data_IF_555872854426
#
_entry.id   IF_555872854426
#
_cell.length_a   1.000
_cell.length_b   1.000
_cell.length_c   1.000
_cell.angle_alpha   90.00
_cell.angle_beta   90.00
_cell.angle_gamma   90.00
#
_symmetry.space_group_name_H-M   'P 1'
#
loop_
_entity.id
_entity.type
_entity.pdbx_description
1 polymer ?
#
# COMPACT_ATOMS: atom_id res chain seq x y z
N UNK A 1 -45.51 4.12 -1.24
CA UNK A 1 -44.16 3.85 -2.08
C UNK A 1 -43.22 4.17 -1.61
N UNK A 2 -41.73 3.20 -1.90
CA UNK A 2 -41.17 3.62 -2.18
C UNK A 2 -40.38 4.73 -2.90
N UNK A 3 -39.54 5.82 -2.29
CA UNK A 3 -38.82 7.06 -3.44
C UNK A 3 -37.47 6.55 -3.40
N UNK A 4 -36.61 6.91 -4.52
CA UNK A 4 -35.70 6.50 -4.69
C UNK A 4 -34.72 7.73 -5.15
N UNK A 5 -33.43 7.97 -4.76
CA UNK A 5 -32.83 8.62 -6.18
C UNK A 5 -31.35 8.16 -5.85
N UNK A 6 -30.96 8.82 -7.21
CA UNK A 6 -29.73 8.29 -7.72
C UNK A 6 -28.19 9.54 -7.63
N UNK A 7 -27.58 9.01 -7.27
CA UNK A 7 -26.24 9.60 -7.30
C UNK A 7 -25.20 9.45 -8.29
N UNK A 8 -24.38 10.54 -8.36
CA UNK A 8 -23.59 10.98 -9.25
C UNK A 8 -22.38 9.55 -9.48
N UNK A 9 -22.60 8.78 -8.40
CA UNK A 9 -21.37 7.72 -8.13
C UNK A 9 -22.28 6.32 -8.59
N UNK A 10 -23.43 6.58 -9.00
CA UNK A 10 -24.32 5.75 -9.03
C UNK A 10 -25.23 5.12 -7.78
N UNK A 11 -24.70 5.22 -6.98
CA UNK A 11 -25.15 4.60 -5.49
C UNK A 11 -26.97 5.30 -5.49
N UNK A 12 -27.96 4.68 -4.85
CA UNK A 12 -29.32 4.94 -4.91
C UNK A 12 -29.42 4.92 -3.09
N UNK A 13 -30.05 6.25 -3.06
CA UNK A 13 -30.88 6.28 -1.91
C UNK A 13 -32.68 5.87 -1.89
N UNK A 14 -32.34 4.87 -0.93
CA UNK A 14 -34.15 5.11 -0.97
C UNK A 14 -34.95 5.49 0.30
N UNK A 15 -35.94 6.07 0.14
CA UNK A 15 -36.71 6.24 1.25
C UNK A 15 -37.96 5.92 1.61
N UNK A 16 -37.94 5.07 2.94
CA UNK A 16 -39.30 4.04 2.71
C UNK A 16 -40.58 4.95 2.75
N UNK A 17 -41.61 4.34 2.46
CA UNK A 17 -42.51 5.24 2.27
C UNK A 17 -43.23 5.96 3.89
N UNK A 18 -42.92 6.85 3.44
CA UNK A 18 -43.55 8.00 4.69
C UNK A 18 -42.23 8.57 5.43
N UNK A 19 -41.44 7.78 5.01
CA UNK A 19 -39.70 8.28 5.57
C UNK A 19 -39.50 9.90 5.17
N UNK A 20 -38.87 10.36 5.53
CA UNK A 20 -37.91 12.01 5.24
C UNK A 20 -36.96 11.45 5.59
N UNK A 21 -36.17 10.16 5.43
CA UNK A 21 -34.52 9.49 5.62
C UNK A 21 -34.56 8.43 4.60
N UNK A 22 -33.49 8.23 4.68
CA UNK A 22 -32.96 7.15 3.41
C UNK A 22 -31.71 7.41 3.61
N UNK A 23 -30.66 5.88 3.08
CA UNK A 23 -29.68 5.36 3.06
C UNK A 23 -29.57 5.03 1.76
N UNK A 24 -28.01 5.68 1.63
CA UNK A 24 -27.49 5.07 0.16
C UNK A 24 -27.22 3.66 0.40
N UNK A 25 -27.35 3.48 -1.18
CA UNK A 25 -26.39 1.43 -1.18
C UNK A 25 -25.05 1.95 -1.16
N UNK A 26 -24.51 0.74 -0.75
CA UNK A 26 -23.49 0.56 -0.67
C UNK A 26 -22.10 0.97 -2.09
N UNK A 27 -21.04 1.54 -2.13
CA UNK A 27 -20.37 1.96 -3.38
C UNK A 27 -19.11 1.26 -2.57
N UNK A 28 -18.10 1.30 -4.25
CA UNK A 28 -16.67 1.47 -3.77
C UNK A 28 -16.01 2.62 -3.45
N UNK A 29 -15.30 2.08 -2.61
CA UNK A 29 -14.00 3.21 -2.50
C UNK A 29 -12.57 2.59 -2.83
N UNK A 30 -11.87 3.97 -2.62
CA UNK A 30 -10.27 3.13 -2.78
C UNK A 30 -10.27 2.27 -1.82
N UNK A 31 -9.50 1.30 -1.71
CA UNK A 31 -8.88 0.30 -0.93
C UNK A 31 -7.43 0.97 0.00
N UNK A 32 -7.35 0.69 1.17
CA UNK A 32 -5.74 0.57 1.71
C UNK A 32 -4.65 -0.01 1.04
N UNK A 33 -3.72 0.94 0.69
CA UNK A 33 -2.02 0.79 -0.31
C UNK A 33 -1.21 1.72 0.36
N UNK A 34 0.04 1.00 0.07
CA UNK A 34 0.90 1.79 0.60
C UNK A 34 1.15 2.55 -0.34
N UNK A 35 1.10 3.24 -1.78
CA UNK A 35 1.19 4.36 -2.80
C UNK A 35 0.11 5.19 -3.12
N UNK A 36 -1.29 4.93 -2.66
CA UNK A 36 -2.17 5.66 -3.25
C UNK A 36 -2.94 6.55 -1.70
N UNK A 37 -2.53 7.72 -1.65
CA UNK A 37 -2.98 8.66 -0.80
C UNK A 37 -4.68 8.68 -0.90
N UNK A 38 -4.99 9.94 0.51
CA UNK A 38 -6.44 9.46 0.59
C UNK A 38 -7.39 10.67 -0.60
N UNK A 39 -8.26 10.01 -1.08
CA UNK A 39 -9.40 10.97 -1.76
C UNK A 39 -10.06 11.77 -1.04
N UNK A 40 -10.88 13.13 -2.25
CA UNK A 40 -12.03 12.84 -1.94
C UNK A 40 -12.75 13.87 -3.03
N UNK A 41 -14.24 13.37 -3.32
CA UNK A 41 -14.94 13.49 -4.18
C UNK A 41 -16.42 14.11 -3.66
N UNK A 42 -16.74 14.35 -4.74
CA UNK A 42 -18.27 15.14 -4.60
C UNK A 42 -19.09 14.11 -5.53
N UNK A 43 -20.86 14.45 -4.73
CA UNK A 43 -22.02 13.16 -4.72
C UNK A 43 -22.35 14.85 -4.59
N UNK A 44 -23.50 14.73 -6.09
CA UNK A 44 -24.75 15.23 -6.42
C UNK A 44 -25.92 14.19 -6.82
N UNK A 45 -27.01 14.55 -6.80
CA UNK A 45 -28.23 14.18 -7.30
C UNK A 45 -28.09 13.81 -9.02
N UNK A 46 -27.82 12.93 -9.38
CA UNK A 46 -28.33 13.08 -11.13
C UNK A 46 -29.30 12.50 -11.78
N UNK A 47 -29.94 11.85 -11.21
CA UNK A 47 -31.97 11.53 -11.01
C UNK A 47 -32.14 11.26 -9.67
N UNK A 48 -33.61 12.05 -9.39
CA UNK A 48 -34.36 12.23 -8.45
C UNK A 48 -36.14 10.95 -8.54
N UNK A 49 -35.77 10.17 -9.62
CA UNK A 49 -36.96 9.53 -9.53
C UNK A 49 -38.15 9.57 -9.22
N UNK A 50 -39.26 9.07 -9.90
CA UNK A 50 -40.82 9.31 -9.87
C UNK A 50 -40.59 9.57 -8.28
N UNK A 51 -41.56 11.00 -8.67
CA UNK A 51 -41.90 11.66 -7.18
C UNK A 51 -43.00 12.48 -7.72
N UNK A 52 -44.00 12.56 -6.26
CA UNK A 52 -45.48 13.60 -6.63
C UNK A 52 -45.47 14.89 -6.06
N UNK A 53 -44.02 15.36 -5.33
CA UNK A 53 -43.79 16.37 -4.91
C UNK A 53 -44.03 18.02 -6.03
N UNK A 54 -44.63 18.73 -5.44
CA UNK A 54 -44.85 20.08 -6.44
C UNK A 54 -43.25 20.38 -7.20
N UNK A 55 -42.60 20.36 -5.46
CA UNK A 55 -41.31 20.83 -6.01
C UNK A 55 -40.34 20.12 -5.13
N UNK A 56 -38.95 19.43 -5.45
CA UNK A 56 -38.14 18.65 -4.91
C UNK A 56 -36.57 19.48 -5.47
N UNK A 57 -35.85 20.22 -4.27
CA UNK A 57 -34.71 20.73 -4.50
C UNK A 57 -33.37 19.41 -4.44
N UNK A 58 -32.55 19.59 -5.47
CA UNK A 58 -31.90 18.38 -5.43
C UNK A 58 -30.61 19.21 -5.99
N UNK A 59 -30.01 20.31 -5.71
CA UNK A 59 -29.28 20.99 -5.85
C UNK A 59 -27.95 20.96 -4.68
N UNK A 60 -27.94 20.27 -3.58
CA UNK A 60 -27.60 19.98 -2.61
C UNK A 60 -26.05 18.88 -2.95
N UNK A 61 -25.09 19.10 -2.37
CA UNK A 61 -23.94 17.93 -2.63
C UNK A 61 -23.21 17.29 -1.28
N UNK A 62 -23.26 16.30 -1.06
CA UNK A 62 -22.47 15.73 -0.44
C UNK A 62 -20.75 15.20 -0.73
N UNK A 63 -19.95 15.44 0.31
CA UNK A 63 -18.63 14.91 0.12
C UNK A 63 -18.10 13.76 1.22
N UNK A 64 -17.63 12.84 -0.11
CA UNK A 64 -16.97 11.90 0.50
C UNK A 64 -15.64 12.11 0.52
N UNK A 65 -14.84 12.07 1.56
CA UNK A 65 -13.23 11.72 2.01
C UNK A 65 -12.94 10.57 2.49
N UNK A 66 -11.95 10.07 1.77
CA UNK A 66 -11.17 8.65 2.25
C UNK A 66 -9.94 8.73 2.69
N UNK A 67 -9.59 8.85 3.75
CA UNK A 67 -8.26 8.85 4.63
C UNK A 67 -7.35 8.00 4.32
N UNK A 68 -6.15 8.59 3.57
CA UNK A 68 -5.45 7.29 3.90
C UNK A 68 -4.74 6.91 5.22
N UNK A 69 -3.71 5.60 4.96
CA UNK A 69 -2.95 5.28 6.44
C UNK A 69 -1.61 5.41 6.08
N UNK A 70 -0.46 5.26 6.89
CA UNK A 70 0.59 5.70 6.99
C UNK A 70 1.36 4.07 6.98
N UNK A 71 1.48 3.47 5.94
CA UNK A 71 2.35 2.55 5.57
C UNK A 71 3.68 2.62 6.30
N UNK A 72 4.86 1.74 6.91
CA UNK A 72 5.66 1.71 7.32
C UNK A 72 6.22 0.69 6.86
N UNK A 73 7.62 0.63 5.55
CA UNK A 73 8.22 0.24 5.21
C UNK A 73 9.50 -0.49 5.89
N UNK A 74 9.74 -1.61 6.26
CA UNK A 74 10.86 -1.92 7.17
C UNK A 74 12.28 -3.07 6.35
N UNK A 75 13.26 -2.59 6.13
CA UNK A 75 14.40 -3.83 5.88
C UNK A 75 14.98 -4.56 6.74
N UNK A 76 14.92 -5.69 6.69
CA UNK A 76 15.62 -6.37 7.66
C UNK A 76 16.87 -7.26 6.69
N UNK A 77 17.82 -7.29 7.61
CA UNK A 77 19.10 -8.05 6.84
C UNK A 77 18.94 -9.42 7.42
N UNK A 78 19.36 -10.48 6.90
CA UNK A 78 19.33 -11.93 7.31
C UNK A 78 20.81 -11.95 7.55
N UNK A 79 21.21 -12.88 9.11
CA UNK A 79 22.29 -13.29 9.18
C UNK A 79 22.90 -14.18 8.61
N UNK A 80 24.18 -13.93 7.91
CA UNK A 80 25.44 -15.32 7.04
C UNK A 80 26.24 -15.42 8.27
N UNK A 81 25.84 -17.21 8.03
CA UNK A 81 27.45 -17.61 8.77
C UNK A 81 27.92 -18.54 7.47
N UNK A 82 29.50 -18.02 7.37
CA UNK A 82 30.60 -19.04 6.73
C UNK A 82 31.23 -19.62 6.88
N UNK A 83 31.72 -20.47 6.32
CA UNK A 83 32.87 -21.00 6.70
C UNK A 83 33.72 -20.90 6.54
N UNK A 84 35.24 -20.97 7.41
CA UNK A 84 36.84 -21.05 6.50
C UNK A 84 37.10 -21.55 5.89
N UNK A 85 37.45 -20.77 4.31
CA UNK A 85 37.69 -21.38 3.29
C UNK A 85 36.60 -20.93 2.47
N UNK A 86 35.99 -20.07 2.46
CA UNK A 86 35.01 -19.91 1.56
C UNK A 86 35.54 -18.45 0.81
N UNK A 87 35.49 -18.06 -0.30
CA UNK A 87 35.81 -17.55 -1.26
C UNK A 87 34.72 -16.24 -0.86
N UNK A 88 33.81 -16.17 -0.66
CA UNK A 88 32.74 -15.27 -0.96
C UNK A 88 31.44 -15.59 0.08
N UNK A 89 30.16 -14.67 0.25
CA UNK A 89 29.39 -14.45 0.52
C UNK A 89 28.42 -13.51 0.15
N UNK A 90 26.99 -13.81 0.72
CA UNK A 90 25.81 -13.14 0.05
C UNK A 90 25.24 -13.02 1.54
N UNK A 91 24.70 -11.65 1.55
CA UNK A 91 23.38 -11.35 2.68
C UNK A 91 21.97 -10.95 2.01
N UNK A 92 21.34 -11.92 2.21
CA UNK A 92 19.47 -11.85 2.12
C UNK A 92 18.87 -9.93 2.86
N UNK A 93 17.99 -10.00 2.55
CA UNK A 93 17.04 -8.87 2.69
C UNK A 93 15.75 -9.13 2.13
N UNK A 94 14.87 -8.50 3.42
CA UNK A 94 13.69 -8.37 3.15
C UNK A 94 12.94 -7.02 2.99
N UNK A 95 11.52 -6.65 2.52
CA UNK A 95 11.14 -5.86 2.94
C UNK A 95 9.59 -6.35 3.71
N UNK A 96 9.16 -5.37 4.01
CA UNK A 96 7.89 -5.51 5.02
C UNK A 96 6.74 -5.50 3.71
N UNK A 97 7.13 -4.36 2.73
CA UNK A 97 6.09 -4.26 1.51
C UNK A 97 6.79 -4.06 0.30
N UNK A 98 6.48 -4.75 -1.16
CA UNK A 98 7.14 -4.12 -1.92
C UNK A 98 7.58 -3.03 -2.23
N UNK A 99 7.84 -2.46 -3.47
CA UNK A 99 8.42 -1.04 -3.87
C UNK A 99 7.75 -0.71 -5.13
N UNK A 100 7.69 0.43 -5.72
CA UNK A 100 6.79 0.69 -7.02
C UNK A 100 7.97 0.82 -7.95
N UNK A 101 9.42 0.82 -7.27
CA UNK A 101 10.26 1.40 -8.45
C UNK A 101 11.50 0.60 -8.08
N UNK A 102 12.59 0.63 -8.71
CA UNK A 102 14.09 0.11 -8.39
C UNK A 102 14.56 0.35 -7.28
N UNK A 103 15.39 0.08 -6.25
CA UNK A 103 16.72 0.72 -5.77
C UNK A 103 17.61 0.30 -5.27
N UNK A 104 18.90 0.76 -5.07
CA UNK A 104 19.85 -0.26 -4.41
C UNK A 104 20.03 0.14 -2.79
N UNK A 105 20.65 -0.82 -1.95
CA UNK A 105 21.01 -0.18 -1.05
C UNK A 105 22.29 -0.61 -0.79
N UNK A 106 23.41 -0.15 -0.06
CA UNK A 106 25.24 -0.38 -0.10
C UNK A 106 25.45 -0.71 1.24
N UNK A 107 25.42 -2.02 1.30
CA UNK A 107 26.33 -2.12 3.05
C UNK A 107 27.48 -1.58 3.27
N UNK A 108 27.65 -1.64 4.56
CA UNK A 108 28.82 -1.30 5.25
C UNK A 108 30.04 -1.60 4.79
N UNK A 109 30.00 -2.88 4.20
CA UNK A 109 31.29 -3.65 3.47
C UNK A 109 31.23 -3.40 2.28
N UNK A 110 30.94 -2.21 1.28
CA UNK A 110 29.90 -2.23 0.12
C UNK A 110 29.97 -2.77 -0.96
N UNK A 111 29.72 -4.15 -0.54
CA UNK A 111 28.21 -4.88 -1.29
C UNK A 111 26.95 -4.02 -1.64
N UNK A 112 26.01 -4.46 -2.65
CA UNK A 112 25.09 -3.78 -3.14
C UNK A 112 23.82 -5.10 -2.77
N UNK A 113 22.79 -4.04 -2.47
CA UNK A 113 21.33 -5.01 -2.47
C UNK A 113 20.63 -4.61 -3.77
N UNK A 114 20.17 -4.79 -4.70
CA UNK A 114 19.18 -4.31 -5.55
C UNK A 114 18.10 -4.95 -5.69
N UNK A 115 16.64 -3.63 -5.32
CA UNK A 115 15.45 -4.53 -5.37
C UNK A 115 15.00 -3.98 -6.97
N UNK A 116 14.24 -4.89 -7.24
CA UNK A 116 13.48 -4.22 -8.86
C UNK A 116 12.14 -3.46 -7.99
N UNK A 117 11.14 -3.25 -8.98
CA UNK A 117 10.02 -2.98 -8.62
C UNK A 117 8.81 -4.02 -8.77
N UNK A 118 8.25 -4.51 -7.05
CA UNK A 118 6.99 -5.20 -7.15
C UNK A 118 7.78 -6.50 -6.14
N UNK A 119 9.35 -6.62 -5.79
CA UNK A 119 10.58 -7.22 -5.24
C UNK A 119 10.08 -6.91 -4.15
N UNK A 120 10.61 -7.90 -3.19
CA UNK A 120 10.68 -7.70 -1.43
C UNK A 120 11.66 -8.68 -0.71
N UNK A 121 12.17 -9.58 -2.09
CA UNK A 121 13.74 -9.92 -1.41
C UNK A 121 14.82 -9.47 -2.51
N UNK A 122 15.58 -9.04 -1.60
CA UNK A 122 17.42 -9.32 -2.62
C UNK A 122 18.29 -9.26 -1.62
N UNK A 123 18.82 -9.99 -2.41
CA UNK A 123 20.56 -10.58 -2.39
C UNK A 123 21.83 -9.34 -2.53
N UNK A 124 22.73 -9.63 -1.84
CA UNK A 124 23.64 -8.47 -1.85
C UNK A 124 24.38 -9.34 -3.46
N UNK A 125 24.81 -8.36 -4.02
CA UNK A 125 26.59 -8.66 -4.21
C UNK A 125 27.31 -9.52 -3.54
N UNK A 126 28.13 -10.56 -4.14
CA UNK A 126 29.20 -11.33 -3.32
C UNK A 126 29.66 -10.21 -2.67
N UNK A 127 30.26 -10.28 -2.07
CA UNK A 127 31.74 -10.13 -1.15
C UNK A 127 32.65 -10.94 -0.84
N UNK A 128 34.28 -10.68 -0.59
CA UNK A 128 34.86 -11.23 -0.56
C UNK A 128 34.94 -11.73 1.47
N UNK A 129 35.15 -13.11 1.74
CA UNK A 129 35.36 -13.21 2.97
C UNK A 129 36.88 -13.45 3.51
N UNK A 130 37.09 -13.71 4.37
CA UNK A 130 38.69 -14.25 5.09
C UNK A 130 38.52 -15.77 4.27
N UNK A 131 39.61 -15.89 3.79
CA UNK A 131 40.35 -16.73 2.86
C UNK A 131 40.72 -17.63 4.34
N UNK A 132 40.88 -19.24 4.25
CA UNK A 132 41.67 -19.89 5.18
C UNK A 132 42.95 -20.02 5.26
N UNK A 133 43.31 -19.55 6.55
CA UNK A 133 44.86 -19.42 7.36
C UNK A 133 44.89 -19.98 8.33
N UNK A 134 45.92 -20.32 8.75
CA UNK A 134 46.63 -21.29 10.09
C UNK A 134 46.45 -20.03 11.15
N UNK A 135 46.13 -18.58 11.02
CA UNK A 135 46.81 -17.70 12.06
C UNK A 135 46.10 -16.63 12.43
N UNK A 136 44.58 -16.23 11.80
CA UNK A 136 43.59 -15.67 11.34
C UNK A 136 42.18 -16.33 11.57
N UNK A 137 41.65 -17.00 12.91
CA UNK A 137 40.45 -17.53 12.96
C UNK A 137 39.17 -16.58 13.67
N UNK A 138 37.81 -16.45 13.20
CA UNK A 138 37.11 -15.76 13.94
C UNK A 138 36.88 -14.24 13.26
N UNK A 139 36.84 -13.65 12.23
CA UNK A 139 36.42 -12.43 12.10
C UNK A 139 34.66 -12.13 12.49
N UNK A 140 34.25 -11.25 12.64
CA UNK A 140 32.52 -10.75 13.41
C UNK A 140 32.85 -9.48 12.59
N UNK A 141 31.69 -9.18 11.90
CA UNK A 141 31.65 -7.77 11.19
C UNK A 141 30.07 -7.17 11.38
N UNK A 142 30.46 -6.34 12.17
CA UNK A 142 29.00 -5.47 12.71
C UNK A 142 28.67 -4.82 11.46
N UNK A 143 27.85 -4.97 10.98
CA UNK A 143 27.05 -4.25 9.61
C UNK A 143 26.70 -2.74 10.34
#
# INVERSE_FOLDING_TARGET
RAFTVTLSNGAIITFAAGSTTGTSSEFAVQGDDVYRDGESYTLSVTDAGEHNFEQLDTSDTATVTVTDTVDTTTLTLGDVSVAEGSDSATVSATLSNPTDRAFTVTLSNGATITFSAGETIGTSSAFAVQGDDVYRDGESYTL
#
